data_IF_389179015889
#
_entry.id   IF_389179015889
#
_cell.length_a   1.000
_cell.length_b   1.000
_cell.length_c   1.000
_cell.angle_alpha   90.00
_cell.angle_beta   90.00
_cell.angle_gamma   90.00
#
_symmetry.space_group_name_H-M   'P 1'
#
loop_
_entity.id
_entity.type
_entity.pdbx_description
1 polymer ?
#
# COMPACT_ATOMS: atom_id res chain seq x y z
N UNK A 1 22.77 5.74 3.60
CA UNK A 1 21.44 5.21 4.26
C UNK A 1 21.67 5.68 5.46
N UNK A 2 20.07 6.05 6.04
CA UNK A 2 20.06 6.63 7.31
C UNK A 2 20.06 5.19 8.14
N UNK A 3 20.91 5.81 9.34
CA UNK A 3 20.95 4.45 10.62
C UNK A 3 19.81 3.65 11.35
N UNK A 4 18.71 4.13 10.85
CA UNK A 4 17.36 3.55 11.34
C UNK A 4 17.33 2.54 10.34
N UNK A 5 17.18 2.79 8.89
CA UNK A 5 17.68 1.91 7.55
C UNK A 5 18.05 0.58 7.59
N UNK A 6 19.31 1.52 8.24
CA UNK A 6 20.78 -0.24 8.30
C UNK A 6 19.93 -0.71 9.42
N UNK A 7 19.36 -0.72 10.55
CA UNK A 7 18.80 -1.29 11.37
C UNK A 7 17.89 -2.15 10.88
N UNK A 8 16.59 -1.70 10.20
CA UNK A 8 15.59 -2.19 9.68
C UNK A 8 16.12 -3.53 8.46
N UNK A 9 16.99 -3.34 8.36
CA UNK A 9 17.34 -3.82 7.39
C UNK A 9 18.21 -5.29 8.13
N UNK A 10 18.70 -5.33 8.57
CA UNK A 10 19.42 -6.20 9.57
C UNK A 10 18.48 -6.69 9.96
N UNK A 11 17.20 -5.76 10.84
CA UNK A 11 16.39 -6.60 11.26
C UNK A 11 15.32 -7.85 10.48
N UNK A 12 15.20 -7.22 9.24
CA UNK A 12 14.48 -8.26 8.10
C UNK A 12 15.92 -9.60 7.64
N UNK A 13 17.19 -8.91 7.78
CA UNK A 13 17.89 -10.11 7.67
C UNK A 13 18.15 -11.29 8.70
N UNK A 14 17.82 -11.16 10.10
CA UNK A 14 17.63 -11.94 11.13
C UNK A 14 16.61 -12.70 11.15
N UNK A 15 15.35 -12.48 9.90
CA UNK A 15 14.26 -12.81 9.83
C UNK A 15 14.41 -13.99 8.60
N UNK A 16 15.15 -13.75 7.79
CA UNK A 16 15.73 -14.70 6.44
C UNK A 16 16.67 -15.16 6.35
N UNK A 17 16.22 -16.81 5.92
CA UNK A 17 17.31 -17.70 6.12
C UNK A 17 18.48 -18.14 5.24
N UNK A 18 18.17 -16.78 4.44
CA UNK A 18 19.04 -16.79 3.34
C UNK A 18 19.31 -15.41 2.87
N UNK A 19 20.77 -15.32 1.89
CA UNK A 19 20.79 -13.97 1.71
C UNK A 19 20.03 -12.74 1.35
N UNK A 20 19.94 -11.49 1.70
CA UNK A 20 19.17 -10.92 1.71
C UNK A 20 20.24 -9.60 0.82
N UNK A 21 20.13 -9.26 -0.24
CA UNK A 21 21.05 -8.37 -0.81
C UNK A 21 20.04 -6.94 -1.55
N UNK A 22 20.70 -5.53 -1.33
CA UNK A 22 20.27 -4.73 -2.08
C UNK A 22 20.59 -3.85 -3.13
N UNK A 23 20.22 -3.76 -3.76
CA UNK A 23 20.35 -3.10 -5.20
C UNK A 23 20.09 -1.87 -5.72
N UNK A 24 20.72 -0.71 -5.45
CA UNK A 24 20.48 0.56 -6.10
C UNK A 24 20.98 1.13 -7.31
N UNK A 25 19.88 1.35 -8.17
CA UNK A 25 20.20 1.64 -9.37
C UNK A 25 19.54 2.87 -9.93
N UNK A 26 19.58 3.19 -11.19
CA UNK A 26 18.89 4.38 -11.68
C UNK A 26 18.87 5.64 -11.56
N UNK A 27 18.01 5.89 -12.61
CA UNK A 27 18.32 8.07 -11.72
C UNK A 27 17.07 8.30 -11.04
N UNK A 28 17.45 9.60 -10.46
CA UNK A 28 16.49 10.02 -9.79
C UNK A 28 15.51 11.40 -10.52
N UNK A 29 14.05 10.43 -10.94
CA UNK A 29 12.90 11.31 -11.32
C UNK A 29 12.83 12.20 -10.89
N UNK A 30 13.06 12.81 -9.08
CA UNK A 30 12.26 13.96 -8.76
C UNK A 30 11.14 13.46 -7.93
N UNK A 31 10.27 12.63 -8.20
CA UNK A 31 8.99 11.92 -7.83
C UNK A 31 9.06 10.78 -6.81
N UNK A 32 8.19 10.46 -5.65
CA UNK A 32 8.45 9.18 -5.28
C UNK A 32 7.09 8.18 -5.80
N UNK A 33 7.19 7.67 -5.97
CA UNK A 33 5.97 6.24 -6.86
C UNK A 33 6.06 4.89 -6.32
N UNK A 34 5.43 4.37 -6.22
CA UNK A 34 5.26 2.51 -5.42
C UNK A 34 6.04 1.92 -6.17
N UNK A 35 6.15 2.10 -7.94
CA UNK A 35 6.52 1.21 -8.99
C UNK A 35 8.08 1.24 -8.61
N UNK A 36 8.99 2.12 -7.38
CA UNK A 36 10.40 2.74 -7.83
C UNK A 36 11.25 1.76 -7.07
N UNK A 37 10.75 0.58 -6.81
CA UNK A 37 11.10 -0.89 -6.09
C UNK A 37 10.40 -2.33 -6.20
N UNK A 38 11.09 -2.88 -6.34
CA UNK A 38 10.80 -4.21 -6.60
C UNK A 38 11.62 -5.29 -5.41
N UNK A 39 11.02 -6.61 -5.23
CA UNK A 39 11.94 -7.42 -4.97
C UNK A 39 11.92 -9.40 -5.94
N UNK A 40 13.38 -9.13 -5.64
CA UNK A 40 13.72 -10.64 -6.98
C UNK A 40 14.42 -11.60 -6.25
N UNK A 41 13.68 -12.69 -5.93
CA UNK A 41 13.89 -13.67 -5.93
C UNK A 41 14.78 -15.11 -6.80
N UNK A 42 16.16 -14.59 -6.52
CA UNK A 42 16.89 -15.67 -7.27
C UNK A 42 16.52 -16.76 -7.10
N UNK A 43 17.33 -17.81 -7.66
CA UNK A 43 17.58 -19.63 -7.93
C UNK A 43 17.76 -20.10 -6.78
N UNK A 44 18.86 -19.36 -5.81
CA UNK A 44 19.62 -19.64 -4.16
C UNK A 44 18.70 -19.47 -3.35
N UNK A 45 17.74 -19.25 -3.99
CA UNK A 45 17.57 -18.29 -2.54
C UNK A 45 17.51 -17.03 -1.90
N UNK A 46 18.40 -16.08 -2.58
CA UNK A 46 18.99 -14.54 -2.47
C UNK A 46 18.09 -13.92 -2.74
N UNK A 47 17.22 -12.82 -1.80
CA UNK A 47 16.20 -11.87 -2.30
C UNK A 47 17.45 -10.93 -2.48
N UNK A 48 16.64 -10.27 -3.50
CA UNK A 48 17.16 -9.60 -4.18
C UNK A 48 16.10 -7.85 -3.52
N UNK A 49 16.50 -6.83 -3.19
CA UNK A 49 15.27 -5.73 -2.81
C UNK A 49 16.00 -4.87 -3.63
N UNK A 50 15.62 -4.27 -5.11
CA UNK A 50 15.74 -3.20 -5.95
C UNK A 50 15.43 -2.25 -6.35
N UNK A 51 15.90 -1.07 -5.70
CA UNK A 51 15.51 -0.02 -6.08
C UNK A 51 15.83 1.04 -7.10
N UNK A 52 15.14 1.62 -7.96
CA UNK A 52 15.24 1.91 -9.32
C UNK A 52 15.29 3.41 -10.00
N UNK A 53 14.84 3.81 -8.72
CA UNK A 53 14.98 5.46 -8.02
C UNK A 53 15.74 5.93 -7.72
N UNK A 54 16.69 6.90 -7.63
CA UNK A 54 17.71 7.22 -6.60
C UNK A 54 17.09 8.64 -5.75
N UNK A 55 16.19 9.18 -5.88
CA UNK A 55 15.30 10.30 -5.43
C UNK A 55 15.28 10.76 -4.04
N UNK A 56 14.56 9.35 -3.24
CA UNK A 56 14.80 9.04 -1.89
C UNK A 56 15.35 7.52 -1.72
N UNK A 57 16.58 7.07 -1.44
CA UNK A 57 16.88 5.89 -1.40
C UNK A 57 16.30 5.33 -0.10
N UNK A 58 16.45 6.42 1.48
CA UNK A 58 15.80 5.30 2.59
C UNK A 58 14.29 5.59 2.71
N UNK A 59 13.46 6.25 1.74
CA UNK A 59 12.57 6.57 2.06
C UNK A 59 11.51 4.72 1.28
N UNK A 60 12.21 4.81 0.08
CA UNK A 60 12.12 3.58 -1.12
C UNK A 60 12.31 2.37 -0.28
N UNK A 61 13.62 2.50 0.33
CA UNK A 61 14.09 1.21 0.45
C UNK A 61 13.40 0.99 1.87
N UNK A 62 13.13 1.44 2.89
CA UNK A 62 12.49 0.92 4.19
C UNK A 62 10.87 0.59 4.06
N UNK A 63 10.21 1.19 3.07
CA UNK A 63 8.77 0.80 2.01
C UNK A 63 8.91 -0.53 2.10
N UNK A 64 10.26 -1.32 1.45
CA UNK A 64 9.76 -2.67 0.87
C UNK A 64 10.27 -3.37 2.40
N UNK A 65 11.12 -2.92 2.73
CA UNK A 65 12.01 -3.94 4.27
C UNK A 65 10.87 -3.68 5.10
N UNK A 66 9.89 -2.85 5.22
CA UNK A 66 8.60 -3.03 6.29
C UNK A 66 7.42 -4.01 5.54
N UNK A 67 7.01 -3.70 4.23
CA UNK A 67 6.53 -4.91 3.53
C UNK A 67 7.01 -6.89 4.12
N UNK A 68 8.08 -6.17 3.30
CA UNK A 68 9.15 -8.07 4.33
C UNK A 68 8.94 -8.21 6.03
N UNK A 69 9.25 -6.78 6.61
CA UNK A 69 9.41 -7.61 7.85
C UNK A 69 8.03 -8.13 8.07
N UNK A 70 6.72 -7.05 7.74
CA UNK A 70 5.80 -7.33 8.46
C UNK A 70 5.09 -9.07 7.88
N UNK A 71 5.72 -9.52 6.60
CA UNK A 71 4.81 -10.33 6.40
C UNK A 71 5.88 -11.34 7.33
N UNK A 72 7.00 -11.79 7.52
CA UNK A 72 7.70 -11.70 8.51
C UNK A 72 7.59 -12.15 9.70
N UNK A 73 6.76 -10.82 10.06
CA UNK A 73 6.24 -10.94 11.56
C UNK A 73 4.71 -11.62 11.77
N UNK A 74 4.40 -12.23 10.39
CA UNK A 74 2.91 -13.15 10.30
C UNK A 74 2.10 -12.21 10.22
N UNK A 75 2.36 -10.39 9.55
CA UNK A 75 0.61 -10.21 9.50
C UNK A 75 0.26 -10.64 7.72
N UNK A 76 -0.83 -10.72 8.07
CA UNK A 76 -1.74 -11.37 7.00
C UNK A 76 -1.41 -11.16 5.24
N UNK A 77 -0.91 -12.32 4.73
CA UNK A 77 -0.34 -11.44 3.15
C UNK A 77 -2.31 -11.92 2.19
N UNK A 78 -2.28 -11.17 1.15
CA UNK A 78 -3.64 -10.89 0.65
C UNK A 78 -3.16 -12.31 -0.17
N UNK A 79 -3.74 -13.28 -0.34
CA UNK A 79 -3.86 -14.56 -1.65
C UNK A 79 -5.40 -14.64 -2.61
N UNK A 80 -4.99 -14.93 -3.30
CA UNK A 80 -6.02 -14.87 -4.92
C UNK A 80 -6.14 -16.65 -4.90
N UNK A 81 -6.55 -17.58 -4.42
CA UNK A 81 -7.06 -18.94 -5.00
C UNK A 81 -8.20 -19.48 -6.17
N UNK A 82 -8.98 -18.29 -6.27
CA UNK A 82 -10.03 -18.62 -7.47
C UNK A 82 -10.09 -17.32 -8.41
N UNK A 83 -10.54 -17.97 -9.17
CA UNK A 83 -10.75 -17.01 -10.35
C UNK A 83 -12.07 -17.13 -10.79
N UNK A 84 -12.64 -15.60 -11.65
CA UNK A 84 -14.10 -15.87 -11.79
C UNK A 84 -13.88 -16.47 -13.26
N UNK A 85 -12.95 -17.15 -13.96
CA UNK A 85 -13.03 -17.75 -15.22
C UNK A 85 -13.00 -16.33 -16.49
N UNK A 86 -12.93 -14.91 -16.01
CA UNK A 86 -13.25 -14.25 -16.79
C UNK A 86 -11.52 -13.38 -16.77
N UNK A 87 -10.50 -13.30 -17.60
CA UNK A 87 -9.83 -12.15 -16.73
C UNK A 87 -9.36 -11.20 -17.09
N UNK A 88 -10.39 -10.24 -17.68
CA UNK A 88 -10.65 -9.02 -17.49
C UNK A 88 -11.13 -8.73 -15.68
N UNK A 89 -11.76 -9.54 -15.64
CA UNK A 89 -12.75 -9.31 -14.34
C UNK A 89 -11.44 -9.86 -13.17
N UNK A 90 -11.11 -11.13 -13.41
CA UNK A 90 -10.01 -11.09 -12.44
C UNK A 90 -8.59 -10.22 -12.06
N UNK A 91 -8.64 -9.64 -13.13
CA UNK A 91 -6.82 -8.30 -14.08
C UNK A 91 -8.13 -7.36 -12.52
N UNK A 92 -9.28 -7.18 -12.47
CA UNK A 92 -9.80 -5.58 -12.12
C UNK A 92 -9.89 -6.15 -10.54
N UNK A 93 -10.52 -7.80 -9.88
CA UNK A 93 -10.60 -8.03 -8.81
C UNK A 93 -9.12 -7.50 -8.20
N UNK A 94 -8.17 -8.30 -8.78
CA UNK A 94 -6.75 -8.13 -8.36
C UNK A 94 -6.17 -6.95 -7.82
N UNK A 95 -6.66 -6.14 -8.94
CA UNK A 95 -5.76 -4.98 -8.77
C UNK A 95 -6.97 -4.28 -7.73
N UNK A 96 -7.98 -3.97 -7.36
CA UNK A 96 -8.72 -3.32 -6.63
C UNK A 96 -8.56 -4.04 -5.05
N UNK A 97 -8.67 -5.53 -4.69
CA UNK A 97 -8.77 -5.99 -3.59
C UNK A 97 -7.03 -5.83 -3.25
N UNK A 98 -5.94 -5.62 -3.66
CA UNK A 98 -4.61 -5.21 -3.87
C UNK A 98 -4.19 -3.79 -3.60
N UNK A 99 -4.98 -3.26 -4.21
CA UNK A 99 -5.07 -1.56 -3.65
C UNK A 99 -5.55 -1.28 -2.35
N UNK A 100 -6.46 -2.16 -2.02
CA UNK A 100 -7.12 -2.06 -0.93
C UNK A 100 -6.48 -2.75 0.56
N UNK A 101 -5.83 -3.57 0.28
CA UNK A 101 -4.84 -4.43 1.22
C UNK A 101 -3.58 -3.36 1.51
N UNK A 102 -3.25 -2.70 0.34
CA UNK A 102 -1.77 -2.12 0.66
C UNK A 102 -2.18 -0.61 1.37
N UNK A 103 -2.92 -0.18 0.85
CA UNK A 103 -3.34 1.12 1.91
C UNK A 103 -3.85 1.19 2.98
N UNK A 104 -4.19 -0.43 3.93
CA UNK A 104 -3.92 -0.67 4.95
C UNK A 104 -2.52 -0.95 5.11
N UNK A 105 -1.59 -1.36 4.92
CA UNK A 105 -0.34 -1.52 5.02
C UNK A 105 0.45 -1.00 5.38
N UNK A 106 0.15 0.00 4.87
CA UNK A 106 0.90 1.55 4.02
C UNK A 106 0.49 2.25 4.95
N UNK A 107 -0.26 2.44 6.11
CA UNK A 107 -0.81 2.96 7.11
C UNK A 107 0.68 2.83 7.88
N UNK A 108 1.07 1.34 8.23
CA UNK A 108 1.76 0.72 9.26
C UNK A 108 3.03 1.14 8.41
N UNK A 109 3.27 1.00 7.49
CA UNK A 109 4.86 1.88 7.21
C UNK A 109 4.97 3.07 7.02
N UNK A 110 4.08 3.86 6.69
CA UNK A 110 3.92 5.07 6.92
C UNK A 110 4.50 6.00 8.31
N UNK A 111 3.74 5.18 9.21
CA UNK A 111 3.96 4.90 10.56
C UNK A 111 4.88 5.14 11.00
N UNK A 112 5.65 3.89 10.83
CA UNK A 112 6.96 3.80 11.07
C UNK A 112 7.92 5.06 10.81
N UNK A 113 7.86 5.43 8.85
CA UNK A 113 9.01 6.24 8.43
C UNK A 113 8.41 6.89 8.86
N UNK A 114 7.56 7.87 9.63
CA UNK A 114 7.16 9.18 10.26
C UNK A 114 7.88 8.83 11.58
N UNK A 115 7.95 8.22 12.63
CA UNK A 115 8.54 7.64 13.71
C UNK A 115 10.04 8.16 13.47
N UNK A 116 10.74 7.71 12.57
CA UNK A 116 11.80 7.41 11.95
C UNK A 116 12.64 9.07 11.07
N UNK A 117 11.65 9.84 11.16
CA UNK A 117 12.24 11.16 10.03
C UNK A 117 12.17 10.78 8.72
N UNK A 118 11.86 10.02 7.66
CA UNK A 118 11.82 9.55 6.54
C UNK A 118 10.63 10.27 5.66
N UNK A 119 9.83 10.77 6.39
CA UNK A 119 8.67 11.92 6.25
C UNK A 119 9.43 12.70 6.06
N UNK A 120 10.43 14.10 5.90
CA UNK A 120 10.44 15.08 5.27
C UNK A 120 9.26 15.47 4.84
N UNK A 121 10.00 17.19 4.42
CA UNK A 121 8.70 17.85 4.05
C UNK A 121 9.46 17.84 2.25
N UNK A 122 10.36 17.14 1.93
CA UNK A 122 10.74 16.98 0.91
C UNK A 122 10.44 15.79 0.34
N UNK A 123 10.51 14.92 1.48
CA UNK A 123 9.81 13.36 0.57
C UNK A 123 8.07 13.18 0.37
N UNK A 124 7.43 14.36 1.64
CA UNK A 124 6.34 14.59 1.48
C UNK A 124 5.86 14.93 -0.16
N UNK A 125 6.22 16.30 -0.37
CA UNK A 125 6.27 16.82 -1.75
C UNK A 125 7.03 16.12 -2.80
N UNK A 126 7.65 15.00 -2.59
CA UNK A 126 7.96 14.21 -3.72
C UNK A 126 6.94 12.94 -3.75
N UNK A 127 6.33 12.83 -2.98
CA UNK A 127 5.35 11.79 -2.76
C UNK A 127 3.69 12.63 -3.47
N UNK A 128 3.62 13.53 -3.27
CA UNK A 128 2.50 14.53 -3.66
C UNK A 128 2.57 14.66 -5.19
N UNK A 129 4.14 15.29 -5.80
CA UNK A 129 4.32 15.47 -7.12
C UNK A 129 4.03 13.84 -7.78
N UNK A 130 4.49 12.99 -7.28
CA UNK A 130 4.48 11.70 -7.79
C UNK A 130 2.90 11.50 -8.52
N UNK A 131 2.29 11.59 -7.06
CA UNK A 131 0.63 10.92 -6.90
C UNK A 131 -0.29 12.63 -7.92
N UNK A 132 0.09 13.43 -7.55
CA UNK A 132 -0.38 14.57 -9.45
C UNK A 132 0.12 14.01 -10.90
N UNK A 133 1.15 13.23 -10.80
CA UNK A 133 1.73 12.49 -12.11
C UNK A 133 0.81 11.80 -12.41
N UNK A 134 0.21 10.79 -11.49
CA UNK A 134 -0.23 9.80 -11.88
C UNK A 134 -1.87 9.45 -11.95
N UNK A 135 -2.08 10.24 -10.81
CA UNK A 135 -3.84 10.39 -10.56
C UNK A 135 -4.24 11.76 -11.43
N UNK A 136 -4.81 11.68 -12.20
CA UNK A 136 -5.09 13.05 -13.06
C UNK A 136 -6.47 13.48 -12.31
N UNK A 137 -6.80 14.52 -12.60
CA UNK A 137 -7.87 15.40 -11.79
C UNK A 137 -9.16 14.83 -12.43
N UNK A 138 -9.81 15.29 -11.25
CA UNK A 138 -11.55 14.75 -12.04
C UNK A 138 -11.95 15.66 -13.28
N UNK A 139 -12.59 15.13 -14.18
CA UNK A 139 -13.28 15.04 -15.51
C UNK A 139 -14.19 13.78 -15.45
N UNK A 140 -15.20 14.16 -17.01
CA UNK A 140 -16.15 13.31 -17.22
C UNK A 140 -15.52 11.58 -18.03
N UNK A 141 -15.11 11.18 -17.21
CA UNK A 141 -14.35 9.69 -17.82
C UNK A 141 -14.92 8.31 -16.29
N UNK A 142 -13.96 7.67 -16.72
CA UNK A 142 -14.43 6.09 -16.07
C UNK A 142 -13.54 5.68 -15.03
N UNK A 143 -12.78 7.45 -14.49
CA UNK A 143 -11.27 6.74 -13.77
C UNK A 143 -11.93 7.07 -12.29
N UNK A 144 -13.20 7.27 -11.93
CA UNK A 144 -13.48 7.49 -10.65
C UNK A 144 -13.46 6.79 -9.53
N UNK A 145 -13.38 4.83 -9.55
CA UNK A 145 -12.76 4.39 -8.40
C UNK A 145 -11.16 4.14 -8.68
N UNK A 146 -10.21 4.53 -9.99
CA UNK A 146 -9.21 4.67 -9.36
C UNK A 146 -8.55 5.73 -8.55
N UNK A 147 -8.96 7.00 -9.20
CA UNK A 147 -9.10 8.33 -7.67
C UNK A 147 -9.87 7.63 -6.43
N UNK A 148 -10.81 6.86 -6.13
CA UNK A 148 -10.96 6.41 -4.80
C UNK A 148 -9.72 5.79 -4.19
N UNK A 149 -9.17 4.83 -4.97
CA UNK A 149 -8.34 3.66 -4.31
C UNK A 149 -6.69 4.36 -4.18
N UNK A 150 -6.23 5.43 -5.14
CA UNK A 150 -4.97 6.68 -5.07
C UNK A 150 -5.28 7.60 -3.75
N UNK A 151 -6.49 8.07 -3.80
CA UNK A 151 -6.72 8.95 -2.57
C UNK A 151 -7.01 8.37 -1.26
N UNK A 152 -7.23 6.82 -1.14
CA UNK A 152 -7.72 6.56 0.05
C UNK A 152 -5.95 6.29 0.63
N UNK A 153 -4.96 5.68 0.06
CA UNK A 153 -3.49 5.39 0.04
C UNK A 153 -3.15 6.74 0.42
N UNK A 154 -3.58 8.06 -0.39
CA UNK A 154 -3.16 9.37 0.04
C UNK A 154 -3.62 10.23 1.52
N UNK A 155 -4.57 9.47 1.66
CA UNK A 155 -5.19 10.00 3.17
C UNK A 155 -4.55 8.72 4.51
N UNK A 156 -3.77 8.09 4.16
CA UNK A 156 -3.01 7.08 4.62
C UNK A 156 -1.88 7.32 5.23
N UNK A 157 -1.16 8.08 4.14
CA UNK A 157 0.13 8.80 3.90
C UNK A 157 0.23 10.21 4.82
N UNK A 158 -0.81 10.79 4.89
CA UNK A 158 -1.12 12.19 4.90
C UNK A 158 -1.56 12.08 6.14
N UNK A 159 -2.03 11.32 7.03
CA UNK A 159 -2.82 11.16 8.35
C UNK A 159 -4.55 11.62 7.89
N UNK A 160 -4.87 11.64 6.84
CA UNK A 160 -5.83 11.98 6.41
C UNK A 160 -6.17 14.03 6.21
N UNK A 161 -4.79 14.92 6.10
CA UNK A 161 -4.95 15.83 5.72
C UNK A 161 -4.24 15.95 4.42
N UNK A 162 -5.09 16.84 3.61
CA UNK A 162 -4.33 16.66 2.13
C UNK A 162 -4.63 18.39 1.63
N UNK A 163 -3.82 18.92 1.16
CA UNK A 163 -3.80 20.08 0.66
C UNK A 163 -5.05 20.76 0.00
N UNK A 164 -5.41 22.08 0.04
CA UNK A 164 -7.35 22.20 -0.50
C UNK A 164 -7.12 22.59 -2.34
N UNK A 165 -5.97 22.74 -2.81
CA UNK A 165 -5.73 22.36 -4.31
C UNK A 165 -6.30 20.89 -4.68
N UNK A 166 -5.89 20.03 -3.74
CA UNK A 166 -5.87 18.70 -4.05
C UNK A 166 -7.32 18.21 -3.75
N UNK A 167 -7.79 18.65 -3.06
CA UNK A 167 -8.95 18.17 -2.11
C UNK A 167 -10.07 18.80 -3.40
N UNK A 168 -9.93 19.98 -4.06
CA UNK A 168 -10.64 20.57 -5.13
C UNK A 168 -10.54 20.02 -6.13
N UNK A 169 -9.43 18.91 -6.52
CA UNK A 169 -9.34 18.56 -8.09
C UNK A 169 -10.16 16.97 -7.72
N UNK A 170 -10.85 16.37 -6.68
CA UNK A 170 -11.71 15.68 -6.50
C UNK A 170 -12.71 15.13 -6.13
N UNK A 171 -14.11 16.42 -6.20
CA UNK A 171 -14.92 16.36 -5.44
C UNK A 171 -15.47 15.21 -5.52
N UNK A 172 -16.08 14.32 -6.12
CA UNK A 172 -16.55 12.90 -6.03
C UNK A 172 -15.72 11.67 -5.57
N UNK A 173 -14.55 11.98 -5.69
CA UNK A 173 -13.99 10.64 -5.74
C UNK A 173 -13.01 10.83 -3.89
N UNK A 174 -12.97 12.00 -3.32
CA UNK A 174 -12.33 12.62 -2.07
C UNK A 174 -13.47 11.49 -0.72
N UNK A 175 -14.35 12.25 -1.34
CA UNK A 175 -15.61 12.09 -0.02
C UNK A 175 -15.52 10.48 0.19
N UNK A 176 -15.55 9.84 -0.56
CA UNK A 176 -15.42 8.18 -0.94
C UNK A 176 -14.71 7.55 -0.31
N UNK A 177 -13.41 7.99 -0.89
CA UNK A 177 -11.84 7.69 -0.16
C UNK A 177 -11.72 7.99 1.33
N UNK A 178 -12.24 8.99 1.66
CA UNK A 178 -12.81 9.39 3.15
C UNK A 178 -13.54 8.83 3.84
N UNK A 179 -14.36 8.06 3.61
CA UNK A 179 -15.05 7.20 3.76
C UNK A 179 -14.55 5.71 4.03
N UNK A 180 -13.65 5.73 2.98
CA UNK A 180 -12.76 4.11 3.37
C UNK A 180 -11.69 4.38 4.38
N UNK A 181 -11.15 5.57 4.26
CA UNK A 181 -9.73 6.22 5.38
C UNK A 181 -10.35 5.97 6.73
N UNK A 182 -11.09 6.98 7.03
CA UNK A 182 -12.29 6.92 8.31
C UNK A 182 -12.29 5.57 8.60
N UNK A 183 -12.72 4.67 8.24
CA UNK A 183 -12.60 3.40 8.63
C UNK A 183 -11.75 2.73 8.83
N UNK A 184 -10.41 2.53 8.09
CA UNK A 184 -9.41 2.57 8.46
C UNK A 184 -8.61 2.84 10.17
N UNK A 185 -8.83 4.26 10.06
CA UNK A 185 -8.37 5.16 10.87
C UNK A 185 -8.84 4.97 12.63
N UNK A 186 -10.20 4.13 12.74
CA UNK A 186 -10.95 3.84 13.28
C UNK A 186 -10.21 2.53 13.97
N UNK A 187 -10.10 2.18 13.22
CA UNK A 187 -9.07 0.77 13.57
C UNK A 187 -7.56 0.52 14.00
N UNK A 188 -7.78 -0.12 15.12
CA UNK A 188 -5.97 -0.44 15.70
C UNK A 188 -5.51 -1.44 14.24
N UNK A 189 -4.32 -1.16 13.59
CA UNK A 189 -3.72 -1.78 12.91
C UNK A 189 -2.71 -2.29 13.56
N UNK A 190 -2.29 -1.98 14.61
CA UNK A 190 -0.61 -2.36 15.47
C UNK A 190 -0.57 -3.79 15.68
N UNK A 191 -1.24 -4.76 14.94
CA UNK A 191 -1.33 -6.10 15.32
C UNK A 191 -1.38 -6.69 14.19
N UNK A 192 -1.51 -8.11 13.45
CA UNK A 192 -1.64 -8.85 12.37
C UNK A 192 -3.43 -8.97 12.73
N UNK A 193 -3.83 -9.24 13.85
CA UNK A 193 -5.13 -9.43 13.82
C UNK A 193 -6.23 -8.52 13.52
N UNK A 194 -5.56 -6.98 13.98
CA UNK A 194 -5.68 -5.83 13.87
C UNK A 194 -6.16 -5.71 12.44
N UNK A 195 -4.81 -5.72 11.45
CA UNK A 195 -4.83 -5.65 9.75
C UNK A 195 -5.66 -6.31 9.40
N UNK A 196 -5.71 -7.61 9.82
CA UNK A 196 -6.32 -8.39 9.24
C UNK A 196 -7.60 -7.96 9.32
N UNK A 197 -8.84 -7.78 10.17
CA UNK A 197 -10.03 -7.13 10.84
C UNK A 197 -10.15 -6.01 9.67
N UNK A 198 -9.36 -5.17 9.78
CA UNK A 198 -9.14 -3.63 8.71
C UNK A 198 -9.71 -3.92 7.44
N UNK A 199 -8.81 -4.82 6.59
CA UNK A 199 -8.99 -4.97 5.73
C UNK A 199 -9.88 -5.66 5.37
N UNK A 200 -10.53 -6.80 5.71
CA UNK A 200 -12.02 -7.56 5.71
C UNK A 200 -13.05 -6.22 5.72
N UNK A 201 -13.21 -5.84 6.85
CA UNK A 201 -14.10 -4.17 6.87
C UNK A 201 -14.09 -3.50 5.61
N UNK A 202 -12.49 -3.32 5.31
CA UNK A 202 -12.38 -2.45 3.78
C UNK A 202 -12.88 -2.81 2.89
N UNK A 203 -12.86 -3.77 2.20
CA UNK A 203 -13.35 -4.84 1.55
C UNK A 203 -14.57 -4.93 1.05
N UNK A 204 -15.34 -4.99 2.49
CA UNK A 204 -16.94 -4.82 2.47
C UNK A 204 -17.62 -3.59 2.41
N UNK A 205 -16.67 -2.22 2.77
CA UNK A 205 -17.39 -1.31 2.90
C UNK A 205 -17.07 -0.86 0.93
N UNK A 206 -15.55 -0.88 0.51
CA UNK A 206 -15.60 -0.57 -0.82
C UNK A 206 -16.75 -1.07 -1.70
N UNK A 207 -17.20 -2.47 -1.39
CA UNK A 207 -18.23 -3.09 -2.00
C UNK A 207 -19.77 -1.41 -2.50
N UNK A 208 -19.74 -1.70 -0.93
CA UNK A 208 -20.85 -0.55 -0.71
C UNK A 208 -20.86 0.99 -1.33
N UNK A 209 -19.57 0.99 -1.03
CA UNK A 209 -19.15 2.34 -2.02
C UNK A 209 -18.93 2.78 -3.28
N UNK A 210 -18.63 1.70 -4.70
CA UNK A 210 -19.15 1.00 -5.88
C UNK A 210 -20.37 1.03 -6.23
N UNK A 211 -20.99 0.12 -5.59
CA UNK A 211 -22.93 0.05 -5.47
C UNK A 211 -23.01 1.70 -5.62
N UNK A 212 -23.25 2.49 -4.66
CA UNK A 212 -23.75 3.96 -4.60
C UNK A 212 -22.59 4.51 -5.98
N UNK A 213 -22.11 4.32 -6.99
CA UNK A 213 -21.60 4.65 -8.34
C UNK A 213 -22.20 3.98 -9.31
N UNK A 214 -23.29 2.59 -9.03
CA UNK A 214 -23.73 1.84 -9.69
C UNK A 214 -22.89 0.63 -10.48
N UNK A 215 -21.87 0.62 -9.84
CA UNK A 215 -21.21 -0.65 -10.07
C UNK A 215 -21.52 -1.64 -9.35
N UNK A 216 -21.06 -3.25 -9.81
CA UNK A 216 -21.35 -4.19 -9.18
C UNK A 216 -20.38 -3.91 -7.84
N UNK A 217 -20.84 -4.92 -6.77
CA UNK A 217 -19.77 -5.62 -5.84
C UNK A 217 -18.96 -5.95 -6.54
N UNK A 218 -17.68 -6.14 -5.88
CA UNK A 218 -16.82 -7.15 -6.49
C UNK A 218 -16.57 -8.22 -5.95
N UNK A 219 -17.50 -8.18 -4.17
CA UNK A 219 -17.34 -9.38 -3.74
C UNK A 219 -16.33 -10.27 -3.38
N UNK A 220 -14.93 -9.44 -3.24
CA UNK A 220 -13.49 -9.51 -3.55
C UNK A 220 -13.52 -10.24 -2.02
N UNK A 221 -14.26 -10.87 -1.03
CA UNK A 221 -13.99 -11.70 0.11
C UNK A 221 -14.10 -13.30 -0.40
N UNK A 222 -14.63 -13.43 -1.52
CA UNK A 222 -14.80 -14.56 -2.03
C UNK A 222 -13.39 -15.19 -2.91
N UNK A 223 -12.88 -14.15 -3.24
CA UNK A 223 -11.71 -14.38 -4.41
C UNK A 223 -10.38 -13.68 -3.75
N UNK A 224 -10.63 -13.04 -2.96
CA UNK A 224 -9.37 -12.06 -1.99
C UNK A 224 -9.16 -13.13 -0.57
N UNK A 225 -8.37 -13.55 0.03
CA UNK A 225 -8.01 -14.38 0.97
C UNK A 225 -6.50 -13.93 2.05
N UNK A 226 -6.96 -13.53 3.21
CA UNK A 226 -5.85 -13.07 3.52
C UNK A 226 -5.36 -14.58 4.52
N UNK A 227 -3.94 -14.56 4.82
CA UNK A 227 -3.71 -16.17 5.56
C UNK A 227 -4.36 -15.74 6.78
N UNK A 228 -4.26 -17.05 7.33
CA UNK A 228 -4.79 -17.32 9.03
C UNK A 228 -3.59 -16.65 9.94
N UNK A 229 -4.25 -15.76 10.23
CA UNK A 229 -3.63 -15.30 11.68
C UNK A 229 -3.72 -16.10 12.76
N UNK A 230 -2.92 -16.86 13.24
CA UNK A 230 -3.12 -17.93 14.54
C UNK A 230 -2.54 -17.55 15.82
N UNK A 231 -3.59 -17.83 16.56
CA UNK A 231 -3.57 -17.27 18.14
C UNK A 231 -2.29 -18.52 18.89
N UNK A 232 -1.42 -18.56 19.79
CA UNK A 232 -1.77 -19.31 21.00
C UNK A 232 -2.03 -20.53 21.84
N UNK A 233 -3.35 -20.00 21.00
CA UNK A 233 -4.19 -20.96 21.98
C UNK A 233 -5.31 -22.18 20.62
N UNK A 234 -4.74 -22.16 19.55
CA UNK A 234 -5.33 -22.62 18.22
C UNK A 234 -4.19 -23.87 18.04
#
# INVERSE_FOLDING_TARGET
>A
MQEDVETLLNEVKEHYDHPLEVDISGEASGVLTHDQSHQQLKKDGTLVVAVTDTTNVDYTLSHELLHLLFQMKGYPQLQFHLLSGDPQVDDQLYATSTSLYNAAVHMLVVAWQRDHNLLTDAAVAQVLAGFKQNVPAEADDQLVIYRVLSLLDLLGFSNGELPAELANAYPQALPLARELYDLLDAQKLDSPFGLRRAVVHLLARFDTVIERLGYQPTNDAEFATLTPVLSHRQ
#
